data_IF_484974896878
#
_entry.id   IF_484974896878
#
_cell.length_a   1.000
_cell.length_b   1.000
_cell.length_c   1.000
_cell.angle_alpha   90.00
_cell.angle_beta   90.00
_cell.angle_gamma   90.00
#
_symmetry.space_group_name_H-M   'P 1'
#
loop_
_entity.id
_entity.type
_entity.pdbx_description
1 polymer ?
#
# COMPACT_ATOMS: atom_id res chain seq x y z
N UNK A 1 -8.00 21.44 -17.20
CA UNK A 1 -8.98 22.08 -17.30
C UNK A 1 -9.56 22.02 -18.63
N UNK A 2 -8.89 22.21 -20.19
CA UNK A 2 -9.02 21.94 -21.47
C UNK A 2 -10.09 21.34 -21.67
N UNK A 3 -9.23 19.36 -21.50
CA UNK A 3 -9.85 18.10 -21.57
C UNK A 3 -11.80 18.01 -20.80
N UNK A 4 -11.63 18.77 -19.93
CA UNK A 4 -13.24 18.46 -19.01
C UNK A 4 -14.10 19.50 -19.77
N UNK A 5 -13.78 20.68 -20.17
CA UNK A 5 -14.29 21.81 -21.09
C UNK A 5 -14.92 21.20 -22.47
N UNK A 6 -14.08 20.35 -23.05
CA UNK A 6 -14.27 19.74 -23.93
C UNK A 6 -15.28 18.35 -23.89
N UNK A 7 -14.75 17.76 -22.93
CA UNK A 7 -15.89 16.71 -22.68
C UNK A 7 -17.76 17.30 -22.33
N UNK A 8 -17.80 18.44 -21.42
CA UNK A 8 -19.00 19.33 -21.41
C UNK A 8 -19.19 19.92 -22.58
N UNK A 9 -18.76 19.99 -23.83
CA UNK A 9 -19.76 21.16 -24.99
C UNK A 9 -19.64 19.96 -26.05
N UNK A 10 -19.93 17.82 -25.62
CA UNK A 10 -20.08 17.62 -26.23
C UNK A 10 -19.32 17.20 -27.76
N UNK A 11 -17.97 17.62 -27.69
CA UNK A 11 -17.21 17.73 -29.02
C UNK A 11 -16.54 16.64 -29.29
N UNK A 12 -17.06 15.56 -30.60
CA UNK A 12 -16.61 14.27 -30.66
C UNK A 12 -15.43 13.71 -30.82
N UNK A 13 -14.29 13.79 -30.20
CA UNK A 13 -12.70 13.42 -30.19
C UNK A 13 -12.93 12.56 -28.54
N UNK A 14 -11.89 12.05 -28.69
CA UNK A 14 -10.54 11.25 -28.00
C UNK A 14 -11.45 10.09 -27.03
N UNK A 15 -10.62 9.28 -26.78
CA UNK A 15 -10.70 8.08 -25.35
C UNK A 15 -10.88 8.72 -24.20
N UNK A 16 -11.69 8.78 -23.42
CA UNK A 16 -11.84 9.61 -22.27
C UNK A 16 -10.85 8.58 -21.04
N UNK A 17 -10.23 8.86 -20.56
CA UNK A 17 -9.60 8.23 -19.08
C UNK A 17 -10.07 8.42 -17.91
N UNK A 18 -11.18 8.93 -17.97
CA UNK A 18 -12.19 9.52 -16.41
C UNK A 18 -12.97 8.48 -16.20
N UNK A 19 -13.33 7.33 -17.01
CA UNK A 19 -14.33 6.11 -16.86
C UNK A 19 -13.72 5.97 -14.73
N UNK A 20 -14.61 5.43 -13.96
CA UNK A 20 -14.67 4.56 -12.78
C UNK A 20 -13.48 3.64 -13.14
N UNK A 21 -13.16 2.63 -14.29
CA UNK A 21 -12.72 1.10 -14.50
C UNK A 21 -10.88 1.63 -15.07
N UNK A 22 -10.96 2.61 -15.58
CA UNK A 22 -9.20 3.33 -16.06
C UNK A 22 -9.12 3.98 -15.08
N UNK A 23 -9.97 4.99 -14.24
CA UNK A 23 -9.31 5.80 -13.30
C UNK A 23 -8.58 4.54 -11.97
N UNK A 24 -9.38 3.76 -11.43
CA UNK A 24 -8.86 2.32 -10.37
C UNK A 24 -8.17 1.81 -10.91
N UNK A 25 -7.98 1.03 -12.14
CA UNK A 25 -6.82 0.39 -13.33
C UNK A 25 -5.17 1.24 -12.78
N UNK A 26 -5.11 2.83 -13.15
CA UNK A 26 -4.17 3.15 -12.60
C UNK A 26 -3.87 3.58 -11.58
N UNK A 27 -4.66 3.80 -10.54
CA UNK A 27 -4.68 3.99 -9.01
C UNK A 27 -3.67 2.27 -8.45
N UNK A 28 -3.95 1.62 -9.39
CA UNK A 28 -4.38 0.14 -9.20
C UNK A 28 -2.35 -0.07 -9.42
N UNK A 29 -2.34 0.30 -10.86
CA UNK A 29 -0.56 0.28 -11.26
C UNK A 29 0.17 0.86 -10.35
N UNK A 30 -0.30 2.28 -10.05
CA UNK A 30 0.27 3.13 -9.73
C UNK A 30 0.81 2.71 -8.11
N UNK A 31 -0.20 2.04 -7.30
CA UNK A 31 0.10 1.59 -5.79
C UNK A 31 0.75 0.15 -6.17
N UNK A 32 0.62 -0.34 -7.05
CA UNK A 32 1.58 -1.80 -7.44
C UNK A 32 3.05 -1.23 -7.20
N UNK A 33 3.27 -0.10 -8.41
CA UNK A 33 4.80 0.40 -8.45
C UNK A 33 5.09 0.72 -7.01
N UNK A 34 4.50 1.50 -6.39
CA UNK A 34 5.03 2.06 -4.95
C UNK A 34 5.21 1.05 -4.15
N UNK A 35 4.61 -0.20 -4.11
CA UNK A 35 4.61 -0.96 -3.51
C UNK A 35 6.00 -1.76 -3.37
N UNK A 36 6.26 -2.16 -5.10
CA UNK A 36 7.69 -2.61 -5.15
C UNK A 36 8.29 -2.18 -5.05
N UNK A 37 8.69 -1.16 -4.99
CA UNK A 37 10.03 0.19 -4.63
C UNK A 37 9.79 0.04 -3.56
N UNK A 38 9.26 -0.02 -2.45
CA UNK A 38 9.36 -0.16 -0.92
C UNK A 38 10.04 -1.89 -0.22
N UNK A 39 8.95 -2.81 -1.31
CA UNK A 39 9.54 -4.02 -1.37
C UNK A 39 11.33 -3.67 -1.50
N UNK A 40 11.17 -3.73 -2.44
CA UNK A 40 12.82 -3.34 -3.27
C UNK A 40 14.14 -2.76 -1.70
N UNK A 41 13.30 -1.91 -1.14
CA UNK A 41 14.49 -1.03 -0.52
C UNK A 41 14.31 -1.97 1.23
N UNK A 42 13.18 -2.46 1.38
CA UNK A 42 13.31 -3.28 2.90
C UNK A 42 14.45 -4.27 2.19
N UNK A 43 14.27 -5.04 1.36
CA UNK A 43 14.98 -6.55 1.11
C UNK A 43 16.34 -5.74 0.81
N UNK A 44 16.78 -4.50 0.67
CA UNK A 44 18.13 -4.05 1.12
C UNK A 44 18.48 -3.57 2.38
N UNK A 45 17.68 -3.27 3.16
CA UNK A 45 17.85 -3.40 4.70
C UNK A 45 18.31 -3.99 5.28
N UNK A 46 19.14 -3.50 6.01
CA UNK A 46 19.56 -4.60 7.60
C UNK A 46 18.51 -4.78 8.66
N UNK A 47 17.96 -4.14 8.80
CA UNK A 47 17.26 -3.42 9.83
C UNK A 47 16.01 -2.56 9.17
N UNK A 48 14.78 -3.36 9.71
CA UNK A 48 13.60 -3.21 9.49
C UNK A 48 12.73 -4.05 10.78
N UNK A 49 11.61 -3.18 10.87
CA UNK A 49 10.45 -3.68 11.85
C UNK A 49 8.96 -3.51 10.97
N UNK A 50 8.00 -4.19 11.34
CA UNK A 50 6.71 -4.76 11.11
C UNK A 50 5.83 -4.04 12.15
N UNK A 51 5.58 -2.83 11.57
CA UNK A 51 4.40 -1.94 12.75
C UNK A 51 2.79 -2.28 12.21
N UNK A 52 2.03 -2.55 13.16
CA UNK A 52 0.65 -2.46 13.33
C UNK A 52 -0.06 -1.99 14.40
N UNK A 53 -1.68 -0.99 13.52
CA UNK A 53 -1.52 0.31 14.29
C UNK A 53 -3.54 -0.07 14.08
N UNK A 54 -4.07 -0.07 15.25
CA UNK A 54 -5.24 -0.23 15.11
C UNK A 54 -6.47 0.96 15.27
N UNK A 55 -6.91 1.42 14.28
CA UNK A 55 -8.13 3.07 14.11
C UNK A 55 -9.18 2.54 14.09
N UNK A 56 -9.88 2.72 15.62
CA UNK A 56 -11.46 2.84 15.26
C UNK A 56 -11.85 3.75 13.98
N UNK A 57 -12.40 2.96 13.05
CA UNK A 57 -13.36 3.32 12.03
C UNK A 57 -14.73 4.24 12.10
N UNK A 58 -14.95 5.31 11.90
CA UNK A 58 -16.22 5.74 11.52
C UNK A 58 -17.29 5.08 11.62
N UNK A 59 -17.44 3.75 11.43
CA UNK A 59 -18.65 2.78 11.50
C UNK A 59 -18.21 2.03 12.29
N UNK A 60 -17.55 2.23 13.09
CA UNK A 60 -17.19 0.83 14.42
C UNK A 60 -16.46 -0.56 13.99
N UNK A 61 -15.78 -0.43 13.03
CA UNK A 61 -15.07 -1.73 12.23
C UNK A 61 -13.24 -1.39 12.78
N UNK A 62 -13.26 -2.18 13.25
CA UNK A 62 -11.74 -2.15 13.62
C UNK A 62 -10.66 -2.18 12.10
N UNK A 63 -9.53 -0.96 11.44
CA UNK A 63 -8.78 -0.74 11.08
C UNK A 63 -7.57 -1.07 11.14
N UNK A 64 -6.94 -1.85 10.70
CA UNK A 64 -5.69 -2.21 11.33
C UNK A 64 -4.75 -1.58 10.24
N UNK A 65 -3.73 -0.56 10.30
CA UNK A 65 -2.34 -0.11 9.54
C UNK A 65 -1.87 -1.30 9.17
N UNK A 66 -1.35 -1.38 8.23
CA UNK A 66 0.72 -2.08 8.28
C UNK A 66 1.85 -0.62 7.97
N UNK A 67 2.71 -1.20 8.30
CA UNK A 67 3.69 0.32 8.74
C UNK A 67 5.18 -0.82 8.18
N UNK A 68 5.81 -0.36 7.42
CA UNK A 68 7.22 -0.97 7.96
C UNK A 68 8.15 0.20 7.91
N UNK A 69 9.02 -0.15 8.99
CA UNK A 69 10.41 0.98 9.26
C UNK A 69 11.30 0.25 8.75
N UNK A 70 12.61 1.04 8.01
CA UNK A 70 13.35 0.33 7.93
C UNK A 70 14.94 1.48 7.93
N UNK A 71 15.99 1.05 7.77
CA UNK A 71 16.94 2.18 7.64
C UNK A 71 17.26 2.04 5.99
N UNK A 72 17.02 3.08 5.33
CA UNK A 72 17.75 3.06 3.85
C UNK A 72 19.20 4.20 3.78
N UNK A 73 19.78 3.23 3.06
CA UNK A 73 20.99 3.73 3.01
C UNK A 73 20.89 4.14 1.36
N UNK A 74 21.36 5.38 1.22
CA UNK A 74 22.00 5.83 -0.51
C UNK A 74 23.01 6.37 -0.27
N UNK A 75 24.06 6.08 -0.60
CA UNK A 75 25.21 6.76 -0.82
C UNK A 75 25.71 6.92 0.95
N UNK A 76 26.10 7.52 0.86
CA UNK A 76 26.55 8.30 2.66
C UNK A 76 25.24 9.25 3.02
N UNK A 77 24.37 8.87 3.11
CA UNK A 77 23.07 9.02 3.64
C UNK A 77 22.32 7.62 4.03
N UNK A 78 22.15 7.73 5.38
CA UNK A 78 21.07 6.94 6.19
C UNK A 78 20.03 7.66 6.56
N UNK A 79 18.81 7.47 6.34
CA UNK A 79 17.04 7.60 6.82
C UNK A 79 16.63 6.72 7.67
N UNK A 80 16.02 6.83 8.33
CA UNK A 80 14.82 5.75 9.59
C UNK A 80 13.45 6.17 8.32
N UNK A 81 13.12 5.06 7.28
CA UNK A 81 11.90 5.47 6.83
C UNK A 81 10.78 4.65 7.18
N UNK A 82 9.96 5.36 7.56
CA UNK A 82 8.19 4.29 7.04
C UNK A 82 7.83 4.32 6.38
N UNK A 83 6.79 3.18 5.79
CA UNK A 83 6.11 3.40 4.91
C UNK A 83 4.72 2.70 4.89
N UNK A 84 3.90 3.13 5.00
CA UNK A 84 2.41 2.25 4.51
C UNK A 84 2.24 1.57 3.50
N UNK A 85 1.88 0.13 4.16
CA UNK A 85 1.60 -0.80 2.97
C UNK A 85 0.06 -1.78 2.76
N UNK A 86 -0.78 -1.49 3.90
CA UNK A 86 -2.29 -1.61 3.59
C UNK A 86 -2.70 -1.52 4.86
N UNK A 87 -3.89 -1.19 4.57
CA UNK A 87 -5.14 -1.78 5.72
C UNK A 87 -5.17 -2.84 5.63
N UNK A 88 -5.73 -3.76 6.28
CA UNK A 88 -6.86 -4.57 6.73
C UNK A 88 -8.25 -4.63 8.16
N UNK A 89 -8.98 -5.39 8.00
CA UNK A 89 -9.64 -5.54 9.06
C UNK A 89 -9.18 -7.25 10.51
N UNK A 90 -8.69 -6.42 11.29
CA UNK A 90 -8.34 -8.03 12.28
C UNK A 90 -9.77 -8.90 12.39
N UNK A 91 -9.34 -9.68 12.67
CA UNK A 91 -10.33 -10.74 12.78
C UNK A 91 -10.89 -10.91 14.25
N UNK A 92 -9.89 -9.86 14.95
CA UNK A 92 -10.56 -10.15 16.74
C UNK A 92 -9.52 -8.85 17.32
N UNK A 93 -9.62 -8.92 18.54
CA UNK A 93 -9.17 -8.12 19.32
C UNK A 93 -7.99 -8.35 20.34
N UNK A 94 -7.89 -9.96 20.91
CA UNK A 94 -7.55 -10.90 21.64
C UNK A 94 -5.96 -11.18 20.95
N UNK A 95 -5.54 -11.15 21.53
CA UNK A 95 -3.61 -10.93 21.31
C UNK A 95 -3.45 -12.73 20.43
N UNK A 96 -4.22 -13.37 20.60
CA UNK A 96 -4.51 -14.76 19.55
C UNK A 96 -4.67 -14.30 18.19
N UNK A 97 -6.20 -13.51 17.85
CA UNK A 97 -6.57 -13.17 16.93
C UNK A 97 -5.59 -12.17 16.11
N UNK A 98 -4.77 -11.34 16.86
CA UNK A 98 -3.74 -10.51 16.16
C UNK A 98 -2.51 -11.15 15.73
N UNK A 99 -2.29 -12.10 16.76
CA UNK A 99 -0.59 -13.08 16.02
C UNK A 99 -1.12 -13.43 15.23
N UNK A 100 -2.14 -14.25 14.57
CA UNK A 100 -2.59 -15.02 13.82
C UNK A 100 -2.53 -14.16 12.41
N UNK A 101 -3.28 -13.07 12.69
CA UNK A 101 -3.13 -12.32 11.42
C UNK A 101 -2.06 -11.19 10.89
N UNK A 102 -1.29 -11.14 11.91
CA UNK A 102 0.16 -10.83 11.69
C UNK A 102 0.92 -11.80 10.93
N UNK A 103 1.16 -12.80 11.13
CA UNK A 103 1.86 -13.88 11.06
C UNK A 103 1.08 -14.28 9.73
N UNK A 104 -0.06 -14.38 9.52
CA UNK A 104 -0.84 -14.82 7.88
C UNK A 104 -0.47 -13.81 7.30
N UNK A 105 -0.34 -12.32 7.13
CA UNK A 105 0.34 -11.56 6.41
C UNK A 105 1.77 -11.05 6.42
N UNK A 106 2.35 -11.32 7.12
CA UNK A 106 4.16 -11.58 7.05
C UNK A 106 4.02 -12.95 6.17
N UNK A 107 3.43 -14.23 6.15
CA UNK A 107 3.77 -15.14 5.18
C UNK A 107 3.13 -15.43 3.99
N UNK A 108 1.94 -14.48 3.56
CA UNK A 108 1.43 -13.66 2.33
C UNK A 108 2.62 -12.51 2.00
N UNK A 109 3.09 -11.69 2.51
CA UNK A 109 3.84 -10.64 1.82
C UNK A 109 5.14 -11.17 1.72
N UNK A 110 5.74 -11.94 2.20
CA UNK A 110 7.19 -12.28 2.11
C UNK A 110 7.17 -13.86 0.95
N UNK A 111 6.47 -14.76 1.37
CA UNK A 111 6.27 -15.57 0.49
C UNK A 111 6.30 -15.18 -1.52
N UNK A 112 4.92 -14.18 -1.46
CA UNK A 112 4.45 -14.15 -2.42
C UNK A 112 5.11 -12.95 -3.29
N UNK A 113 5.64 -12.04 -2.58
CA UNK A 113 5.97 -10.61 -3.28
C UNK A 113 7.60 -10.31 -2.60
N UNK A 114 8.29 -10.81 -1.94
CA UNK A 114 9.46 -10.72 -1.64
C UNK A 114 10.44 -11.63 -1.61
N UNK A 115 9.84 -13.10 -2.22
CA UNK A 115 10.81 -13.86 -2.87
C UNK A 115 10.84 -13.89 -4.76
N UNK A 116 9.78 -12.57 -5.30
CA UNK A 116 9.81 -13.04 -6.80
C UNK A 116 9.02 -13.73 -7.56
N UNK A 117 8.05 -14.37 -6.99
CA UNK A 117 7.59 -15.69 -7.56
C UNK A 117 5.55 -15.44 -8.00
#
# INVERSE_FOLDING_TARGET
MEHLTKIKLGAKVSVSYLSPETQNEFINLLGQQVRSTIIRRIQKAKYYCVIFDSTPDISHNDQMSQVLRYVHIEGEKDAVVESFIAFFEPKGKNAEDLSNDITAKHQTDWTYRMAGL
#
